data_IF_837321244226
#
_entry.id   IF_837321244226
#
_cell.length_a   1.000
_cell.length_b   1.000
_cell.length_c   1.000
_cell.angle_alpha   90.00
_cell.angle_beta   90.00
_cell.angle_gamma   90.00
#
_symmetry.space_group_name_H-M   'P 1'
#
loop_
_entity.id
_entity.type
_entity.pdbx_description
1 polymer ?
#
# COMPACT_ATOMS: atom_id res chain seq x y z
N UNK A 1 4.80 -7.69 -17.67
CA UNK A 1 4.98 -7.94 -16.07
C UNK A 1 5.10 -6.75 -15.67
N UNK A 2 3.65 -6.37 -15.12
CA UNK A 2 4.10 -4.95 -14.22
C UNK A 2 4.44 -4.57 -13.03
N UNK A 3 5.43 -3.83 -12.37
CA UNK A 3 6.04 -3.59 -11.07
C UNK A 3 4.92 -3.92 -10.24
N UNK A 4 3.67 -3.43 -10.40
CA UNK A 4 2.68 -2.85 -9.08
C UNK A 4 1.36 -4.17 -9.39
N UNK A 5 1.56 -5.36 -9.13
CA UNK A 5 0.98 -6.20 -9.12
C UNK A 5 -0.09 -6.27 -10.47
N UNK A 6 -0.06 -5.82 -11.30
CA UNK A 6 -1.06 -5.06 -12.57
C UNK A 6 -0.67 -4.06 -13.52
N UNK A 7 -1.50 -3.94 -14.32
CA UNK A 7 -1.77 -2.20 -14.94
C UNK A 7 -2.22 -1.73 -14.26
N UNK A 8 -1.34 -0.80 -14.13
CA UNK A 8 -2.60 0.65 -12.95
C UNK A 8 -3.09 1.52 -14.28
N UNK A 9 -4.44 1.46 -14.01
CA UNK A 9 -4.90 2.11 -14.86
C UNK A 9 -5.02 3.81 -14.11
N UNK A 10 -5.62 4.60 -14.25
CA UNK A 10 -5.78 5.98 -13.85
C UNK A 10 -7.34 5.94 -12.89
N UNK A 11 -8.08 4.90 -13.36
CA UNK A 11 -8.68 5.25 -12.79
C UNK A 11 -8.72 3.78 -11.23
N UNK A 12 -7.30 3.48 -11.18
CA UNK A 12 -6.45 2.94 -10.15
C UNK A 12 -5.75 3.43 -9.05
N UNK A 13 -5.31 4.61 -9.47
CA UNK A 13 -4.45 5.49 -9.17
C UNK A 13 -4.72 5.95 -7.83
N UNK A 14 -3.82 6.34 -6.78
CA UNK A 14 -4.27 7.67 -5.56
C UNK A 14 -5.23 6.91 -4.86
N UNK A 15 -6.40 7.72 -4.42
CA UNK A 15 -7.43 7.52 -3.90
C UNK A 15 -8.73 6.56 -4.45
N UNK A 16 -8.72 6.08 -6.10
CA UNK A 16 -9.56 5.28 -6.88
C UNK A 16 -8.91 3.97 -6.61
N UNK A 17 -8.14 3.62 -6.01
CA UNK A 17 -7.83 1.74 -5.91
C UNK A 17 -8.90 1.21 -5.08
N UNK A 18 -8.83 -0.29 -5.68
CA UNK A 18 -10.23 -0.83 -5.95
C UNK A 18 -10.75 -1.06 -4.46
N UNK A 19 -9.78 -1.58 -3.89
CA UNK A 19 -10.08 -2.03 -2.27
C UNK A 19 -9.48 -1.11 -1.09
N UNK A 20 -10.74 -0.17 -0.69
CA UNK A 20 -10.50 0.66 0.59
C UNK A 20 -10.33 0.54 1.77
N UNK A 21 -11.16 -0.96 1.95
CA UNK A 21 -10.65 -1.29 3.37
C UNK A 21 -8.78 -1.76 3.22
N UNK A 22 -8.12 -1.47 2.52
CA UNK A 22 -6.84 -1.53 2.38
C UNK A 22 -6.17 -0.73 2.45
N UNK A 23 -6.88 0.77 2.20
CA UNK A 23 -6.25 2.02 2.79
C UNK A 23 -4.87 2.43 3.38
N UNK A 24 -4.39 3.49 3.23
CA UNK A 24 -3.16 3.82 4.16
C UNK A 24 -2.60 1.99 4.48
N UNK A 25 -2.04 1.43 4.24
CA UNK A 25 -1.25 0.21 4.51
C UNK A 25 -2.23 -0.45 5.81
N UNK A 26 -2.95 -0.51 5.97
CA UNK A 26 -3.91 -1.52 6.81
C UNK A 26 -4.44 -1.97 5.94
N UNK A 27 -5.53 -3.65 6.44
CA UNK A 27 -6.44 -4.83 5.73
C UNK A 27 -6.70 -4.84 6.70
N UNK A 28 -8.36 -5.22 6.29
CA UNK A 28 -9.10 -5.93 7.13
C UNK A 28 -9.16 -6.71 8.39
N UNK A 29 -7.80 -7.32 8.58
CA UNK A 29 -7.91 -8.10 9.41
C UNK A 29 -7.02 -7.82 9.99
N UNK A 30 -7.04 -7.34 11.44
CA UNK A 30 -6.19 -6.75 12.47
C UNK A 30 -4.41 -7.35 12.34
N UNK A 31 -3.71 -6.33 12.71
CA UNK A 31 -2.16 -6.60 12.86
C UNK A 31 -1.61 -7.32 11.18
N UNK A 32 -2.72 -7.18 9.68
CA UNK A 32 -1.97 -7.17 8.61
C UNK A 32 -1.82 -5.96 8.33
N UNK A 33 -0.62 -5.60 7.41
CA UNK A 33 -0.61 -4.32 6.74
C UNK A 33 -0.11 -5.17 5.38
N UNK A 34 -0.27 -3.87 4.33
CA UNK A 34 0.29 -3.95 3.04
C UNK A 34 1.35 -2.89 2.91
N UNK A 35 2.21 -3.86 2.16
CA UNK A 35 3.85 -3.82 2.01
C UNK A 35 3.51 -4.13 0.60
N UNK A 36 4.60 -3.12 -0.34
CA UNK A 36 4.55 -3.53 -1.62
C UNK A 36 4.79 -2.44 -2.57
N UNK A 37 4.69 -2.52 -3.84
CA UNK A 37 5.13 -1.82 -5.29
C UNK A 37 4.07 -1.10 -5.75
N UNK A 38 2.82 -2.11 -5.27
CA UNK A 38 1.28 -1.81 -5.31
C UNK A 38 1.07 -0.43 -4.35
N UNK A 39 1.53 -0.40 -3.46
CA UNK A 39 1.13 0.20 -2.10
C UNK A 39 1.80 1.98 -2.75
N UNK A 40 1.27 3.02 -2.29
CA UNK A 40 1.77 4.54 -2.46
C UNK A 40 3.23 4.73 -1.26
N UNK A 41 4.26 5.26 -2.27
CA UNK A 41 3.68 6.27 -3.52
C UNK A 41 3.42 5.56 -4.63
N UNK A 42 4.00 3.92 -5.06
CA UNK A 42 3.92 3.62 -6.12
C UNK A 42 5.58 2.66 -5.87
N UNK A 43 5.15 1.26 -7.27
CA UNK A 43 6.53 0.54 -7.55
C UNK A 43 7.87 1.14 -7.96
N UNK A 44 9.02 1.20 -6.96
CA UNK A 44 10.33 1.63 -7.40
C UNK A 44 11.17 1.30 -6.38
N UNK A 45 12.30 1.16 -6.63
CA UNK A 45 14.18 0.70 -5.83
C UNK A 45 14.03 1.98 -4.21
N UNK A 46 12.71 2.57 -3.91
CA UNK A 46 13.18 3.79 -3.23
C UNK A 46 12.95 3.28 -1.91
N UNK A 47 12.00 2.00 -1.38
CA UNK A 47 11.28 1.78 -0.43
C UNK A 47 10.50 2.12 0.48
N UNK A 48 10.07 3.67 -0.03
CA UNK A 48 9.19 4.15 0.91
C UNK A 48 7.76 3.43 1.28
N UNK A 49 7.44 2.43 0.26
CA UNK A 49 6.45 1.56 0.91
C UNK A 49 6.54 0.49 2.11
N UNK A 50 7.55 0.27 2.28
CA UNK A 50 8.08 -0.24 3.41
C UNK A 50 8.12 0.70 4.75
N UNK A 51 9.38 2.06 4.57
CA UNK A 51 9.11 2.80 5.29
C UNK A 51 7.86 3.09 5.86
N UNK A 52 6.47 3.29 5.06
CA UNK A 52 5.30 4.06 5.27
C UNK A 52 4.77 3.00 5.96
N UNK A 53 4.29 1.63 5.65
CA UNK A 53 3.71 0.09 5.99
C UNK A 53 4.49 0.13 7.61
N UNK A 54 5.73 0.51 7.74
CA UNK A 54 6.16 0.27 8.85
C UNK A 54 5.64 1.34 9.96
N UNK A 55 5.54 2.51 9.61
CA UNK A 55 4.89 3.88 10.44
C UNK A 55 3.28 3.75 10.59
N UNK A 56 3.04 2.89 9.80
CA UNK A 56 1.60 2.42 10.05
C UNK A 56 1.32 1.34 11.32
N UNK A 57 2.28 -0.20 11.33
CA UNK A 57 2.46 -0.79 12.28
C UNK A 57 2.99 -0.03 13.44
N UNK A 58 3.77 1.21 13.89
CA UNK A 58 3.76 1.58 15.19
C UNK A 58 2.83 2.38 15.41
N UNK A 59 2.32 3.10 15.03
CA UNK A 59 1.36 3.79 14.66
C UNK A 59 0.04 3.08 15.68
N UNK A 60 -0.51 1.57 15.99
CA UNK A 60 -1.47 0.55 16.19
C UNK A 60 -0.86 0.09 17.04
N UNK A 61 0.44 -0.46 17.19
CA UNK A 61 0.93 -1.03 18.52
C UNK A 61 1.06 0.03 19.33
N UNK A 62 1.18 1.33 19.37
CA UNK A 62 1.46 2.75 20.69
C UNK A 62 0.04 2.73 20.80
#
# INVERSE_FOLDING_TARGET
GSLTHGEMTLDQALHMRPVPDCAQYRTPIQQLYLCGAGTHPGGGCTGLNGHNAARQVLRDWG
#
